data_IF_105510606583
#
_entry.id   IF_105510606583
#
_cell.length_a   1.000
_cell.length_b   1.000
_cell.length_c   1.000
_cell.angle_alpha   90.00
_cell.angle_beta   90.00
_cell.angle_gamma   90.00
#
_symmetry.space_group_name_H-M   'P 1'
#
loop_
_entity.id
_entity.type
_entity.pdbx_description
1 polymer ?
#
# COMPACT_ATOMS: atom_id res chain seq x y z
N UNK A 1 -14.43 16.21 -21.19
CA UNK A 1 -14.19 16.75 -20.19
C UNK A 1 -14.67 17.69 -19.40
N UNK A 2 -14.59 19.40 -20.50
CA UNK A 2 -14.93 20.30 -19.61
C UNK A 2 -16.81 19.68 -19.75
N UNK A 3 -17.52 19.97 -20.37
CA UNK A 3 -18.83 19.04 -20.51
C UNK A 3 -18.93 17.87 -19.15
N UNK A 4 -17.60 17.49 -18.48
CA UNK A 4 -17.83 16.46 -17.73
C UNK A 4 -17.90 16.73 -16.32
N UNK A 5 -16.97 18.08 -15.94
CA UNK A 5 -16.62 18.30 -15.44
C UNK A 5 -18.12 19.74 -14.46
N UNK A 6 -18.79 20.06 -15.53
CA UNK A 6 -19.75 21.13 -15.90
C UNK A 6 -20.64 19.94 -15.02
N UNK A 7 -20.91 18.97 -15.54
CA UNK A 7 -22.42 17.76 -15.23
C UNK A 7 -22.12 17.47 -13.90
N UNK A 8 -20.41 16.96 -13.37
CA UNK A 8 -20.01 16.84 -11.76
C UNK A 8 -20.25 17.80 -10.91
N UNK A 9 -20.23 18.98 -11.38
CA UNK A 9 -20.47 20.27 -10.71
C UNK A 9 -22.16 20.06 -10.58
N UNK A 10 -22.96 19.95 -11.19
CA UNK A 10 -24.47 20.11 -10.77
C UNK A 10 -25.10 18.93 -10.03
N UNK A 11 -24.32 17.63 -10.23
CA UNK A 11 -24.35 16.45 -9.21
C UNK A 11 -23.97 16.89 -7.64
N UNK A 12 -22.59 17.72 -7.35
CA UNK A 12 -22.12 18.11 -5.88
C UNK A 12 -23.18 19.27 -5.47
N UNK A 13 -23.82 20.46 -6.56
CA UNK A 13 -24.84 21.38 -5.91
C UNK A 13 -26.47 20.57 -5.87
N UNK A 14 -26.42 19.11 -6.33
CA UNK A 14 -27.77 18.35 -5.99
C UNK A 14 -27.62 17.55 -4.46
N UNK A 15 -26.48 17.13 -4.18
CA UNK A 15 -25.77 16.40 -3.38
C UNK A 15 -25.92 17.58 -1.93
N UNK A 16 -25.45 18.56 -1.87
CA UNK A 16 -25.70 20.33 -1.05
C UNK A 16 -27.11 20.19 -0.60
N UNK A 17 -28.28 20.04 -1.44
CA UNK A 17 -29.45 20.41 -1.32
C UNK A 17 -29.94 19.27 0.14
N UNK A 18 -29.26 17.98 0.65
CA UNK A 18 -29.85 16.97 1.09
C UNK A 18 -29.64 16.90 2.75
N UNK A 19 -28.81 17.80 2.99
CA UNK A 19 -28.73 18.24 4.78
C UNK A 19 -29.10 17.24 5.52
N UNK A 20 -28.08 16.36 6.44
CA UNK A 20 -28.26 16.01 7.26
C UNK A 20 -27.00 14.94 7.42
N UNK A 21 -25.92 14.71 6.68
CA UNK A 21 -25.00 13.43 7.20
C UNK A 21 -23.97 13.73 6.44
N UNK A 22 -22.97 13.65 7.63
CA UNK A 22 -21.35 14.22 6.96
C UNK A 22 -20.93 13.24 6.02
N UNK A 23 -21.57 12.20 5.61
CA UNK A 23 -21.03 11.08 4.49
C UNK A 23 -21.07 11.81 3.39
N UNK A 24 -22.17 12.30 2.92
CA UNK A 24 -22.33 13.16 1.69
C UNK A 24 -20.99 14.30 1.17
N UNK A 25 -20.94 14.37 2.41
CA UNK A 25 -19.60 15.90 2.20
C UNK A 25 -18.06 15.61 1.70
N UNK A 26 -17.88 13.83 2.13
CA UNK A 26 -16.91 13.55 1.75
C UNK A 26 -16.95 12.64 0.50
N UNK A 27 -18.41 12.44 -0.29
CA UNK A 27 -18.69 11.71 -1.44
C UNK A 27 -18.50 13.01 -2.31
N UNK A 28 -19.31 14.38 -1.77
CA UNK A 28 -18.73 15.67 -2.55
C UNK A 28 -17.33 16.01 -2.53
N UNK A 29 -16.54 16.30 -1.80
CA UNK A 29 -15.18 16.42 -2.04
C UNK A 29 -14.32 15.48 -2.85
N UNK A 30 -14.75 14.04 -2.36
CA UNK A 30 -13.78 13.02 -3.45
C UNK A 30 -14.82 13.21 -5.01
N UNK A 31 -15.67 13.58 -5.25
CA UNK A 31 -16.20 13.66 -6.99
C UNK A 31 -15.33 15.03 -7.00
N UNK A 32 -15.31 16.39 -6.54
CA UNK A 32 -15.02 17.52 -6.47
C UNK A 32 -13.02 17.32 -6.90
N UNK A 33 -12.57 16.43 -6.08
CA UNK A 33 -10.99 15.72 -6.26
C UNK A 33 -11.14 15.32 -7.77
N UNK A 34 -11.51 14.74 -8.09
CA UNK A 34 -12.01 13.77 -9.13
C UNK A 34 -12.64 14.74 -10.70
N UNK A 35 -13.18 15.59 -10.18
CA UNK A 35 -13.39 16.72 -11.23
C UNK A 35 -11.86 17.56 -11.86
N UNK A 36 -11.45 18.20 -10.59
CA UNK A 36 -10.36 19.03 -10.59
C UNK A 36 -8.85 17.90 -11.75
N UNK A 37 -8.99 16.97 -11.16
CA UNK A 37 -7.51 15.89 -12.09
C UNK A 37 -8.55 15.62 -13.65
N UNK A 38 -9.83 15.59 -13.79
CA UNK A 38 -10.20 15.12 -15.00
C UNK A 38 -9.86 16.54 -15.73
N UNK A 39 -10.11 17.88 -15.31
CA UNK A 39 -10.10 19.29 -16.03
C UNK A 39 -8.85 19.09 -16.08
N UNK A 40 -7.84 18.80 -15.34
CA UNK A 40 -6.23 19.18 -15.93
C UNK A 40 -5.83 18.27 -17.03
N UNK A 41 -6.50 16.69 -17.44
CA UNK A 41 -6.44 15.70 -18.13
C UNK A 41 -6.77 16.34 -19.08
N UNK A 42 -7.79 17.29 -19.09
CA UNK A 42 -8.34 17.90 -20.56
C UNK A 42 -7.91 18.40 -21.10
N UNK A 43 -6.91 19.36 -20.69
CA UNK A 43 -6.25 20.33 -20.77
C UNK A 43 -4.66 19.93 -21.58
N UNK A 44 -4.04 18.77 -20.96
CA UNK A 44 -3.08 18.11 -21.09
C UNK A 44 -3.12 16.56 -20.68
N UNK A 45 -3.37 15.55 -21.48
CA UNK A 45 -3.95 14.61 -21.47
C UNK A 45 -2.94 13.40 -21.38
N UNK A 46 -1.13 14.17 -21.30
CA UNK A 46 -0.26 13.59 -20.56
C UNK A 46 0.58 14.41 -19.44
N UNK A 47 -0.36 14.99 -18.66
CA UNK A 47 0.07 15.45 -17.66
C UNK A 47 -0.11 13.81 -16.30
N UNK A 48 0.79 13.66 -15.73
CA UNK A 48 0.92 12.75 -15.01
C UNK A 48 0.79 12.49 -13.71
N UNK A 49 0.68 13.80 -13.42
CA UNK A 49 0.54 14.48 -12.32
C UNK A 49 -1.31 14.43 -11.94
N UNK A 50 -1.67 14.89 -12.84
CA UNK A 50 -3.49 14.96 -13.18
C UNK A 50 -3.48 13.36 -13.12
N UNK A 51 -2.79 12.53 -13.99
CA UNK A 51 -3.23 11.09 -13.96
C UNK A 51 -3.60 10.52 -12.41
N UNK A 52 -2.48 10.34 -11.75
CA UNK A 52 -2.33 10.55 -10.04
C UNK A 52 -3.36 11.03 -9.66
N UNK A 53 -3.62 12.24 -9.67
CA UNK A 53 -4.96 12.64 -9.04
C UNK A 53 -5.81 12.03 -8.97
N UNK A 54 -6.59 11.50 -10.08
CA UNK A 54 -7.68 11.20 -10.34
C UNK A 54 -7.51 9.74 -10.01
N UNK A 55 -6.86 8.83 -10.11
CA UNK A 55 -6.54 7.18 -9.41
C UNK A 55 -6.87 7.64 -8.21
N UNK A 56 -5.93 8.24 -7.51
CA UNK A 56 -6.61 8.89 -5.74
C UNK A 56 -7.89 8.99 -5.52
N UNK A 57 -8.73 10.53 -6.26
CA UNK A 57 -9.54 10.70 -5.90
C UNK A 57 -11.17 9.21 -6.46
N UNK A 58 -10.36 8.50 -7.03
CA UNK A 58 -11.34 7.38 -7.72
C UNK A 58 -11.20 6.64 -6.75
N UNK A 59 -10.20 5.91 -6.01
CA UNK A 59 -10.13 5.44 -5.08
C UNK A 59 -11.15 5.47 -3.49
N UNK A 60 -11.02 7.05 -3.34
CA UNK A 60 -11.10 7.46 -2.32
C UNK A 60 -13.11 7.45 -2.19
N UNK A 61 -12.99 7.88 -3.84
CA UNK A 61 -14.58 7.71 -3.93
C UNK A 61 -15.31 6.37 -3.74
N UNK A 62 -14.71 5.39 -4.01
CA UNK A 62 -15.04 3.85 -4.14
C UNK A 62 -15.09 3.74 -2.55
N UNK A 63 -14.19 4.23 -1.58
CA UNK A 63 -14.05 4.11 -0.31
C UNK A 63 -15.20 4.97 0.54
N UNK A 64 -15.62 6.04 -0.39
CA UNK A 64 -16.11 6.97 0.31
C UNK A 64 -17.79 6.23 0.08
N UNK A 65 -17.95 5.78 -1.03
CA UNK A 65 -19.22 5.26 -1.42
C UNK A 65 -19.67 3.53 -0.90
N UNK A 66 -18.53 2.92 -0.32
CA UNK A 66 -18.66 1.73 0.27
C UNK A 66 -18.83 1.72 1.33
N UNK A 67 -18.52 2.92 2.49
CA UNK A 67 -19.04 3.38 3.74
C UNK A 67 -20.47 4.00 3.73
N UNK A 68 -21.42 4.02 2.23
CA UNK A 68 -22.70 4.21 1.95
C UNK A 68 -24.01 2.97 2.19
N UNK A 69 -23.17 1.90 2.01
CA UNK A 69 -24.25 0.71 2.18
C UNK A 69 -24.74 0.74 3.89
N UNK A 70 -26.25 0.54 3.22
CA UNK A 70 -27.13 0.37 4.17
C UNK A 70 -28.00 2.01 4.99
N UNK A 71 -26.66 3.10 4.44
CA UNK A 71 -27.19 4.38 4.69
C UNK A 71 -28.16 5.10 3.71
N UNK A 72 -28.07 4.23 2.19
CA UNK A 72 -29.05 4.37 1.26
C UNK A 72 -29.85 3.34 0.77
N UNK A 73 -30.37 3.88 -0.16
CA UNK A 73 -31.56 2.32 -0.59
C UNK A 73 -30.39 1.98 -1.37
N UNK A 74 -30.68 0.23 -1.74
CA UNK A 74 -30.18 -0.55 -2.39
C UNK A 74 -29.97 -0.38 -3.85
N UNK A 75 -30.85 -0.20 -4.17
CA UNK A 75 -30.67 0.36 -5.53
C UNK A 75 -30.01 1.43 -5.87
N UNK A 76 -29.81 2.67 -5.34
CA UNK A 76 -29.18 3.50 -5.56
C UNK A 76 -27.62 3.53 -5.03
N UNK A 77 -27.70 2.45 -4.13
CA UNK A 77 -26.02 1.79 -3.53
C UNK A 77 -25.69 0.87 -4.93
N UNK A 78 -26.24 0.04 -5.21
CA UNK A 78 -26.03 -0.74 -6.14
C UNK A 78 -25.68 0.22 -7.71
N UNK A 79 -26.14 1.22 -7.88
CA UNK A 79 -26.23 2.30 -8.71
C UNK A 79 -24.48 3.07 -8.69
N UNK A 80 -24.56 3.30 -7.15
CA UNK A 80 -23.10 3.70 -6.79
C UNK A 80 -22.13 3.12 -7.27
N UNK A 81 -21.96 1.54 -6.55
CA UNK A 81 -20.81 1.06 -7.09
C UNK A 81 -20.53 0.41 -8.37
N UNK A 82 -21.94 0.28 -9.46
CA UNK A 82 -21.52 0.04 -11.03
C UNK A 82 -20.66 1.29 -11.36
N UNK A 83 -20.88 2.25 -10.91
CA UNK A 83 -20.65 4.03 -11.49
C UNK A 83 -19.32 4.01 -11.62
N UNK A 84 -18.94 3.64 -9.53
CA UNK A 84 -17.44 3.53 -9.52
C UNK A 84 -16.68 2.37 -10.29
N UNK A 85 -17.27 1.09 -10.47
CA UNK A 85 -16.55 -0.03 -10.89
C UNK A 85 -16.14 0.37 -12.57
N UNK A 86 -17.24 0.97 -13.29
CA UNK A 86 -16.95 1.72 -14.53
C UNK A 86 -16.10 2.61 -14.37
N UNK A 87 -15.62 3.47 -13.90
CA UNK A 87 -15.21 4.70 -13.39
C UNK A 87 -13.50 3.66 -13.50
N UNK A 88 -13.00 3.01 -12.62
CA UNK A 88 -11.96 2.14 -12.38
C UNK A 88 -11.94 1.40 -13.65
N UNK A 89 -12.47 0.80 -14.07
CA UNK A 89 -11.98 0.27 -15.46
C UNK A 89 -11.90 1.10 -16.74
N UNK A 90 -12.44 2.34 -16.37
CA UNK A 90 -11.77 3.17 -17.81
C UNK A 90 -10.97 3.88 -17.27
N UNK A 91 -10.11 4.31 -15.79
CA UNK A 91 -8.53 4.63 -15.34
C UNK A 91 -7.69 3.67 -15.62
N UNK A 92 -8.14 2.08 -15.52
CA UNK A 92 -7.34 1.23 -15.72
C UNK A 92 -6.89 0.46 -17.55
N UNK A 93 -8.18 0.69 -18.09
CA UNK A 93 -7.77 1.01 -19.49
C UNK A 93 -7.23 2.11 -19.92
N UNK A 94 -6.96 3.56 -19.21
CA UNK A 94 -6.09 4.26 -19.71
C UNK A 94 -5.13 4.22 -19.75
N UNK A 95 -4.67 3.57 -17.78
CA UNK A 95 -2.71 3.47 -17.51
C UNK A 95 -2.52 2.38 -18.55
N UNK A 96 -3.09 1.30 -18.60
CA UNK A 96 -3.00 -0.10 -19.06
C UNK A 96 -2.23 0.64 -20.71
N UNK A 97 -2.67 1.67 -21.41
CA UNK A 97 -2.91 2.49 -22.72
C UNK A 97 -1.37 2.69 -23.22
N UNK A 98 -0.41 1.72 -23.79
CA UNK A 98 1.39 2.87 -23.65
C UNK A 98 1.26 3.87 -24.34
N UNK A 99 1.61 4.54 -23.74
CA UNK A 99 2.06 5.98 -24.44
C UNK A 99 1.68 6.54 -25.99
N UNK A 100 0.28 6.06 -26.27
CA UNK A 100 -0.17 6.62 -27.58
C UNK A 100 -1.24 7.36 -27.57
N UNK A 101 -1.44 8.05 -28.80
CA UNK A 101 -2.81 9.11 -28.99
C UNK A 101 -3.79 8.28 -28.64
N UNK A 102 -4.25 7.31 -28.49
CA UNK A 102 -5.39 6.66 -28.69
C UNK A 102 -5.64 6.32 -27.03
N UNK A 103 -4.76 6.41 -26.20
CA UNK A 103 -5.31 6.94 -24.49
C UNK A 103 -6.00 7.82 -24.72
N UNK A 104 -5.68 9.44 -24.81
CA UNK A 104 -6.66 10.01 -24.94
C UNK A 104 -8.12 9.62 -25.63
N UNK A 105 -8.18 9.35 -26.37
CA UNK A 105 -8.84 8.72 -27.50
C UNK A 105 -10.29 8.02 -27.04
N UNK A 106 -9.77 6.75 -25.92
CA UNK A 106 -10.22 5.93 -25.06
C UNK A 106 -10.86 7.21 -23.95
N UNK A 107 -10.42 7.65 -23.31
CA UNK A 107 -10.98 9.06 -22.77
C UNK A 107 -11.96 9.50 -22.73
N UNK A 108 -11.65 9.89 -23.94
CA UNK A 108 -12.82 10.96 -25.16
C UNK A 108 -14.33 10.24 -25.14
N UNK A 109 -13.49 8.86 -25.25
CA UNK A 109 -15.04 7.97 -25.94
C UNK A 109 -16.09 7.51 -24.60
N UNK A 110 -14.97 6.79 -23.61
CA UNK A 110 -15.63 6.20 -22.38
C UNK A 110 -16.03 7.61 -21.42
N UNK A 111 -15.50 8.21 -21.05
CA UNK A 111 -16.18 9.21 -20.03
C UNK A 111 -17.22 10.02 -20.27
N UNK A 112 -17.63 10.19 -21.52
CA UNK A 112 -18.94 10.54 -21.65
C UNK A 112 -20.50 9.84 -20.85
N UNK A 113 -20.04 8.49 -21.30
CA UNK A 113 -20.96 7.29 -20.85
C UNK A 113 -20.85 6.94 -19.24
N UNK A 114 -19.71 7.13 -18.43
CA UNK A 114 -19.47 6.99 -16.91
C UNK A 114 -20.44 8.38 -16.45
N UNK A 115 -19.99 9.20 -17.01
CA UNK A 115 -20.97 10.57 -16.78
C UNK A 115 -22.49 10.87 -16.72
N UNK A 116 -22.75 9.95 -17.63
CA UNK A 116 -24.41 9.55 -17.87
C UNK A 116 -25.04 8.34 -17.23
N UNK A 117 -24.11 7.67 -16.86
CA UNK A 117 -24.52 7.12 -15.18
C UNK A 117 -24.35 7.78 -13.76
N UNK A 118 -23.49 8.69 -13.69
CA UNK A 118 -23.21 9.05 -12.45
C UNK A 118 -24.27 10.18 -12.08
N UNK A 119 -25.21 10.97 -13.64
CA UNK A 119 -25.90 11.91 -13.60
C UNK A 119 -27.14 10.70 -13.19
N UNK A 120 -27.90 9.89 -13.72
CA UNK A 120 -28.41 9.03 -13.29
C UNK A 120 -28.91 8.45 -12.05
N UNK A 121 -27.47 8.29 -11.33
CA UNK A 121 -27.18 7.71 -10.04
C UNK A 121 -27.99 8.72 -9.12
N UNK A 122 -27.90 10.60 -9.05
CA UNK A 122 -28.27 11.33 -8.75
C UNK A 122 -29.66 11.95 -8.86
N UNK A 123 -30.03 11.79 -10.18
CA UNK A 123 -31.57 11.77 -10.29
C UNK A 123 -32.65 11.05 -9.47
N UNK A 124 -31.49 9.36 -8.97
CA UNK A 124 -32.27 8.79 -8.32
C UNK A 124 -32.48 8.89 -6.66
N UNK A 125 -30.96 9.53 -6.16
CA UNK A 125 -30.65 10.24 -4.71
C UNK A 125 -31.48 11.35 -4.53
N UNK A 126 -32.24 11.94 -5.49
CA UNK A 126 -32.96 13.55 -5.89
C UNK A 126 -34.44 12.47 -5.38
N UNK A 127 -34.75 11.97 -6.55
CA UNK A 127 -36.13 10.81 -6.09
C UNK A 127 -36.43 10.55 -4.69
N UNK A 128 -35.44 10.15 -4.09
CA UNK A 128 -35.42 9.26 -3.15
C UNK A 128 -35.85 10.35 -1.91
N UNK A 129 -34.99 11.63 -2.05
CA UNK A 129 -35.20 12.85 -1.22
C UNK A 129 -36.77 13.49 -1.48
N UNK A 130 -37.65 13.75 -2.67
CA UNK A 130 -38.62 14.06 -2.65
C UNK A 130 -39.61 13.31 -2.11
N UNK A 131 -39.41 11.42 -2.03
CA UNK A 131 -40.33 10.54 -1.50
C UNK A 131 -40.16 10.66 -0.02
N UNK A 132 -38.92 11.21 0.42
CA UNK A 132 -38.57 10.60 2.03
C UNK A 132 -39.58 11.91 2.80
N UNK A 133 -39.54 13.33 2.02
CA UNK A 133 -40.06 14.83 2.48
C UNK A 133 -41.36 14.48 2.50
N UNK A 134 -42.07 13.38 1.76
CA UNK A 134 -44.01 13.19 1.46
C UNK A 134 -44.08 12.40 2.20
N UNK A 135 -43.10 11.52 2.89
CA UNK A 135 -44.11 10.68 3.78
C UNK A 135 -43.94 10.73 5.53
N UNK A 136 -43.12 11.44 5.98
CA UNK A 136 -43.30 11.98 7.46
C UNK A 136 -44.20 12.94 7.91
N UNK A 137 -45.10 11.65 8.04
CA UNK A 137 -45.98 11.89 9.13
C UNK A 137 -46.58 10.42 9.96
N UNK A 138 -45.88 10.03 10.76
CA UNK A 138 -46.23 8.81 12.35
C UNK A 138 -45.27 8.29 12.35
N UNK A 139 -45.23 8.10 13.92
CA UNK A 139 -44.18 7.30 14.77
C UNK A 139 -42.68 7.20 14.82
N UNK A 140 -42.50 8.47 16.14
CA UNK A 140 -40.98 8.65 16.71
C UNK A 140 -41.06 7.65 17.78
N UNK A 141 -40.66 6.20 17.45
CA UNK A 141 -40.03 5.91 19.15
C UNK A 141 -39.16 6.22 20.09
N UNK A 142 -39.32 6.19 21.20
CA UNK A 142 -38.17 6.78 21.75
C UNK A 142 -36.92 5.93 22.27
N UNK A 143 -35.68 6.06 21.21
CA UNK A 143 -34.34 5.83 21.82
C UNK A 143 -34.05 6.74 22.89
N UNK A 144 -33.62 5.93 24.30
CA UNK A 144 -32.67 6.37 24.97
C UNK A 144 -31.51 6.92 24.63
N UNK A 145 -30.79 7.91 25.02
CA UNK A 145 -29.55 8.31 25.03
C UNK A 145 -28.74 7.23 25.56
N UNK A 146 -27.00 7.13 24.69
CA UNK A 146 -26.58 5.93 24.88
C UNK A 146 -25.98 6.29 26.25
N UNK A 147 -25.41 5.25 26.71
CA UNK A 147 -24.69 5.17 28.26
C UNK A 147 -23.59 5.88 28.13
N UNK A 148 -23.01 7.16 29.05
CA UNK A 148 -22.14 7.65 28.93
C UNK A 148 -20.61 6.48 29.09
N UNK A 149 -20.70 5.47 29.49
CA UNK A 149 -19.73 4.53 29.84
C UNK A 149 -19.13 3.63 28.74
N UNK A 150 -20.33 3.41 27.06
CA UNK A 150 -19.67 2.44 26.11
C UNK A 150 -19.43 3.60 25.59
N UNK A 151 -19.92 4.73 25.36
CA UNK A 151 -18.83 5.67 24.65
C UNK A 151 -17.22 5.77 24.75
N UNK A 152 -17.62 5.82 26.00
CA UNK A 152 -15.83 6.03 26.86
C UNK A 152 -15.21 4.48 26.37
N UNK A 153 -15.63 3.29 26.63
CA UNK A 153 -14.61 2.40 25.82
C UNK A 153 -14.49 2.28 24.42
N UNK A 154 -15.53 2.32 23.34
CA UNK A 154 -15.45 2.58 22.00
C UNK A 154 -14.46 3.80 21.79
N UNK A 155 -14.49 5.03 22.26
CA UNK A 155 -13.49 5.89 22.06
C UNK A 155 -12.19 5.57 22.69
N UNK A 156 -11.88 4.53 23.48
CA UNK A 156 -10.12 4.06 24.10
C UNK A 156 -10.36 3.02 23.25
N UNK A 157 -11.08 2.19 22.48
CA UNK A 157 -10.74 1.19 21.23
C UNK A 157 -9.83 2.12 20.22
N UNK A 158 -10.65 3.14 19.96
CA UNK A 158 -10.60 4.20 18.29
C UNK A 158 -9.12 4.23 19.06
N UNK A 159 -8.62 5.20 20.10
CA UNK A 159 -7.04 5.14 20.30
C UNK A 159 -6.08 4.24 20.55
N UNK A 160 -6.53 3.30 21.00
CA UNK A 160 -5.48 2.06 21.22
C UNK A 160 -5.32 1.08 19.27
N UNK A 161 -6.49 1.43 18.65
CA UNK A 161 -5.63 1.34 17.25
C UNK A 161 -4.80 2.05 16.56
N UNK A 162 -5.21 3.08 16.79
CA UNK A 162 -4.46 4.21 16.47
C UNK A 162 -3.25 4.47 16.54
N UNK A 163 -3.13 3.52 18.10
CA UNK A 163 -1.44 3.67 18.78
C UNK A 163 -0.98 2.14 17.88
N UNK A 164 -2.00 0.78 17.52
CA UNK A 164 -1.34 -0.42 16.91
C UNK A 164 -1.25 0.25 15.32
N UNK A 165 -1.80 1.68 15.06
CA UNK A 165 -1.33 1.59 13.08
C UNK A 165 -0.09 2.32 13.49
N UNK A 166 0.40 3.46 14.03
CA UNK A 166 1.39 3.99 14.32
C UNK A 166 2.86 2.88 14.70
N UNK A 167 2.66 1.82 15.34
CA UNK A 167 3.04 0.91 15.50
C UNK A 167 3.67 -0.23 14.49
N UNK A 168 2.63 -0.09 13.56
CA UNK A 168 2.10 -0.99 12.31
C UNK A 168 3.37 -0.40 11.48
N UNK A 169 3.26 0.90 10.79
CA UNK A 169 3.91 2.29 10.86
C UNK A 169 5.82 1.80 10.51
N UNK A 170 6.38 1.72 11.93
CA UNK A 170 7.35 1.40 12.57
C UNK A 170 7.64 0.16 12.27
N UNK A 171 7.17 -0.84 11.97
CA UNK A 171 7.51 -2.44 12.01
C UNK A 171 7.36 -2.24 9.82
N UNK A 172 7.12 -1.59 9.49
CA UNK A 172 6.85 -1.69 8.10
C UNK A 172 8.79 -1.43 7.89
N UNK A 173 9.59 -0.54 8.47
CA UNK A 173 10.47 -0.22 7.94
C UNK A 173 11.92 -1.85 8.13
N UNK A 174 11.27 -2.71 9.23
CA UNK A 174 12.05 -3.55 9.96
C UNK A 174 11.52 -4.83 9.04
N UNK A 175 10.27 -5.16 8.64
CA UNK A 175 9.43 -6.12 8.15
C UNK A 175 8.84 -5.95 6.45
N UNK A 176 9.58 -6.34 5.67
CA UNK A 176 8.47 -6.59 4.13
C UNK A 176 7.97 -7.68 3.96
N UNK A 177 7.13 -8.01 3.43
CA UNK A 177 6.70 -9.50 2.62
C UNK A 177 5.17 -9.09 2.44
N UNK A 178 4.66 -10.33 1.84
CA UNK A 178 3.35 -11.32 1.62
C UNK A 178 2.49 -10.89 3.03
N UNK A 179 3.24 -11.28 4.10
CA UNK A 179 2.63 -11.56 5.15
C UNK A 179 2.16 -10.69 6.48
N UNK A 180 3.29 -9.28 6.16
CA UNK A 180 3.37 -8.07 6.74
C UNK A 180 1.90 -7.19 6.15
N UNK A 181 1.88 -7.40 4.76
CA UNK A 181 0.81 -6.79 3.78
C UNK A 181 -0.70 -6.89 4.69
N UNK A 182 -0.70 -8.39 4.68
CA UNK A 182 -1.98 -8.92 5.37
C UNK A 182 -2.15 -8.47 6.95
N UNK A 183 -1.31 -8.04 7.61
CA UNK A 183 -1.16 -7.44 9.36
C UNK A 183 -1.24 -5.65 8.93
N UNK A 184 -0.72 -5.17 8.22
CA UNK A 184 -1.34 -3.71 7.57
C UNK A 184 -2.76 -3.74 7.51
N UNK A 185 -3.04 -4.65 6.20
CA UNK A 185 -4.49 -4.40 5.44
C UNK A 185 -5.83 -4.64 7.17
N UNK A 186 -5.13 -5.86 7.70
CA UNK A 186 -6.30 -5.82 9.28
C UNK A 186 -6.08 -5.01 10.09
N UNK A 187 -5.11 -3.84 10.20
CA UNK A 187 -5.03 -3.25 11.01
C UNK A 187 -6.03 -1.99 10.29
N UNK A 188 -6.06 -1.53 9.34
CA UNK A 188 -6.58 -0.53 8.72
C UNK A 188 -8.37 -1.27 8.69
N UNK A 189 -8.45 -2.20 8.13
CA UNK A 189 -10.17 -2.71 9.03
C UNK A 189 -10.69 -2.31 10.16
N UNK A 190 -9.78 -3.21 11.20
CA UNK A 190 -9.97 -2.24 12.77
C UNK A 190 -10.30 -1.32 12.96
N UNK A 191 -9.36 -0.38 12.15
CA UNK A 191 -9.36 0.69 12.70
C UNK A 191 -11.04 1.43 12.01
N UNK A 192 -11.07 1.32 10.56
CA UNK A 192 -12.18 1.41 10.57
C UNK A 192 -13.72 0.91 11.09
N UNK A 193 -13.21 -0.47 11.84
CA UNK A 193 -14.48 -0.73 12.37
C UNK A 193 -14.92 -0.52 13.98
N UNK A 194 -13.23 0.09 14.24
CA UNK A 194 -13.30 1.53 16.04
C UNK A 194 -14.01 2.54 15.84
N UNK A 195 -14.00 2.54 14.65
CA UNK A 195 -14.50 4.52 13.82
C UNK A 195 -16.24 4.22 13.97
N UNK A 196 -16.43 3.15 13.92
CA UNK A 196 -17.82 2.89 13.46
C UNK A 196 -18.76 2.80 14.42
N UNK A 197 -17.79 1.57 15.75
CA UNK A 197 -18.28 1.69 17.33
C UNK A 197 -17.90 2.61 17.62
N UNK A 198 -17.22 3.43 17.69
CA UNK A 198 -16.99 5.02 18.49
C UNK A 198 -18.57 6.15 17.94
N UNK A 199 -18.79 5.77 16.68
CA UNK A 199 -20.05 6.54 16.16
C UNK A 199 -21.14 6.22 16.89
N UNK A 200 -20.98 5.08 17.22
CA UNK A 200 -22.74 4.29 17.06
C UNK A 200 -22.21 3.23 18.36
N UNK A 201 -21.96 3.68 19.23
CA UNK A 201 -21.75 2.79 20.51
C UNK A 201 -22.58 1.13 20.84
N UNK A 202 -23.78 1.98 21.12
CA UNK A 202 -24.97 1.07 21.25
C UNK A 202 -25.43 0.01 19.87
N UNK A 203 -25.05 0.27 18.89
CA UNK A 203 -25.25 -0.30 17.22
C UNK A 203 -24.59 -1.93 17.26
N UNK A 204 -25.74 -2.59 17.31
CA UNK A 204 -24.84 -4.26 17.38
C UNK A 204 -24.19 -4.86 15.98
N UNK A 205 -24.77 -3.81 14.79
CA UNK A 205 -23.37 -3.74 13.73
C UNK A 205 -22.51 -3.57 13.75
N UNK A 206 -22.25 -2.51 14.58
CA UNK A 206 -20.59 -1.83 14.19
C UNK A 206 -19.99 -2.77 15.40
N UNK A 207 -20.57 -3.34 16.58
CA UNK A 207 -19.70 -3.66 17.83
C UNK A 207 -19.52 -5.53 16.53
N UNK A 208 -20.43 -5.99 15.59
CA UNK A 208 -19.90 -6.69 15.22
C UNK A 208 -18.93 -6.74 14.09
N UNK A 209 -18.56 -5.90 13.43
CA UNK A 209 -17.96 -5.00 12.37
C UNK A 209 -16.65 -5.12 13.12
N UNK A 210 -16.24 -4.56 14.65
CA UNK A 210 -15.14 -4.55 14.88
C UNK A 210 -15.10 -6.12 15.52
N UNK A 211 -15.62 -6.78 15.69
CA UNK A 211 -15.26 -7.86 15.80
C UNK A 211 -14.46 -8.77 14.96
N UNK A 212 -15.48 -8.87 13.94
CA UNK A 212 -14.62 -9.80 13.10
C UNK A 212 -13.16 -9.25 12.40
N UNK A 213 -12.99 -7.87 11.78
CA UNK A 213 -12.04 -7.09 12.48
C UNK A 213 -10.91 -7.49 13.63
N UNK A 214 -11.46 -7.59 13.75
CA UNK A 214 -10.43 -8.27 15.20
C UNK A 214 -9.78 -9.69 14.96
N UNK A 215 -10.49 -10.73 14.57
CA UNK A 215 -10.61 -11.47 14.25
C UNK A 215 -9.07 -12.10 13.15
N UNK A 216 -9.66 -10.94 12.18
CA UNK A 216 -9.03 -10.72 10.74
C UNK A 216 -7.32 -10.12 11.37
N UNK A 217 -7.29 -9.36 12.51
CA UNK A 217 -5.75 -9.30 12.83
C UNK A 217 -5.25 -10.24 13.35
N UNK A 218 -6.03 -10.98 14.78
CA UNK A 218 -5.27 -12.29 15.10
C UNK A 218 -4.58 -12.83 13.96
N UNK A 219 -5.67 -13.71 12.95
CA UNK A 219 -5.72 -14.20 11.74
C UNK A 219 -4.01 -13.91 11.05
N UNK A 220 -4.23 -12.44 11.00
CA UNK A 220 -2.59 -11.97 10.04
C UNK A 220 -1.57 -12.43 10.87
N UNK A 221 -1.67 -11.92 12.07
CA UNK A 221 -0.69 -11.62 12.88
C UNK A 221 -0.34 -13.45 13.56
N UNK A 222 -1.10 -14.29 13.27
CA UNK A 222 -0.46 -15.98 13.19
C UNK A 222 -0.29 -15.96 12.00
N UNK A 223 -0.72 -15.59 10.86
CA UNK A 223 0.05 -15.86 9.66
C UNK A 223 1.47 -15.29 9.84
N UNK A 224 2.00 -14.59 10.21
CA UNK A 224 3.26 -14.14 10.46
C UNK A 224 4.38 -15.40 11.63
N UNK A 225 3.57 -16.48 11.78
CA UNK A 225 4.30 -17.38 12.93
C UNK A 225 5.62 -18.36 11.61
N UNK A 226 5.17 -18.29 10.73
CA UNK A 226 6.02 -18.71 9.74
C UNK A 226 7.50 -17.63 9.43
N UNK A 227 7.37 -16.67 8.80
CA UNK A 227 8.15 -15.68 9.32
C UNK A 227 8.96 -15.00 10.50
N UNK A 228 8.08 -15.92 11.38
CA UNK A 228 9.38 -15.16 12.57
C UNK A 228 10.00 -16.80 13.27
N UNK A 229 9.91 -17.77 12.73
CA UNK A 229 10.67 -19.14 12.43
C UNK A 229 12.11 -18.46 12.19
N UNK A 230 11.86 -17.80 10.78
CA UNK A 230 13.35 -17.06 10.25
C UNK A 230 13.92 -16.63 10.97
N UNK A 231 13.64 -15.92 12.31
CA UNK A 231 14.49 -15.75 13.38
C UNK A 231 14.24 -14.26 13.94
N UNK A 232 14.47 -13.33 12.79
CA UNK A 232 14.01 -11.81 13.14
C UNK A 232 13.25 -11.53 14.29
N UNK A 233 11.99 -11.80 14.35
CA UNK A 233 10.31 -11.63 15.21
C UNK A 233 10.64 -12.25 16.43
N UNK A 234 11.49 -13.78 16.33
CA UNK A 234 11.02 -14.50 17.52
C UNK A 234 12.35 -14.01 18.52
N UNK A 235 13.35 -13.46 18.04
CA UNK A 235 14.85 -13.33 19.22
C UNK A 235 14.41 -12.07 20.00
N UNK A 236 13.29 -11.28 19.62
CA UNK A 236 13.11 -9.63 19.92
C UNK A 236 11.75 -9.99 20.70
N UNK A 237 11.13 -11.08 21.30
CA UNK A 237 9.92 -11.09 21.22
C UNK A 237 8.35 -10.26 20.81
N UNK A 238 9.02 -9.44 19.93
CA UNK A 238 7.55 -8.54 18.86
C UNK A 238 6.63 -10.01 18.66
N UNK A 239 6.94 -10.83 17.86
CA UNK A 239 5.65 -11.99 17.75
C UNK A 239 4.93 -12.01 18.73
N UNK A 240 5.86 -12.50 19.84
CA UNK A 240 4.58 -13.08 20.74
C UNK A 240 3.67 -11.53 21.20
N UNK A 241 4.22 -10.52 21.43
CA UNK A 241 3.26 -9.16 21.68
C UNK A 241 2.23 -8.57 21.02
N UNK A 242 2.61 -8.74 19.36
CA UNK A 242 1.76 -8.60 18.70
C UNK A 242 0.63 -9.88 18.65
N UNK A 243 0.72 -10.85 19.19
CA UNK A 243 -0.01 -12.02 19.15
C UNK A 243 -0.87 -11.97 20.49
N UNK A 244 -0.04 -11.14 21.27
CA UNK A 244 -1.16 -10.82 23.17
C UNK A 244 -1.61 -9.73 22.59
N UNK A 245 -1.02 -8.25 21.80
CA UNK A 245 -2.06 -7.47 21.63
C UNK A 245 -3.44 -8.43 20.47
N UNK A 246 -3.13 -8.85 19.59
CA UNK A 246 -4.38 -9.53 18.87
C UNK A 246 -5.54 -10.24 19.55
N UNK A 247 -5.10 -10.89 20.53
CA UNK A 247 -5.66 -11.72 21.59
C UNK A 247 -6.71 -10.85 22.54
N UNK A 248 -6.33 -9.97 22.81
CA UNK A 248 -6.68 -8.79 23.74
C UNK A 248 -7.59 -7.92 23.16
N UNK A 249 -7.21 -7.64 22.02
CA UNK A 249 -8.32 -6.97 20.87
C UNK A 249 -9.87 -8.23 20.47
N UNK A 250 -9.55 -8.73 20.49
CA UNK A 250 -9.88 -10.35 20.41
C UNK A 250 -11.49 -10.59 21.37
N UNK A 251 -10.47 -10.80 22.26
CA UNK A 251 -11.20 -10.73 23.87
C UNK A 251 -12.39 -9.17 24.62
N UNK A 252 -11.85 -8.19 23.85
CA UNK A 252 -12.26 -6.71 24.03
C UNK A 252 -13.93 -6.95 22.81
N UNK A 253 -13.17 -7.29 21.72
CA UNK A 253 -14.26 -7.17 20.93
C UNK A 253 -15.86 -8.39 21.65
N UNK A 254 -14.93 -9.56 21.36
CA UNK A 254 -16.16 -10.45 22.34
C UNK A 254 -17.30 -9.95 23.60
N UNK A 255 -16.63 -9.32 24.53
CA UNK A 255 -17.21 -8.26 25.32
C UNK A 255 -18.35 -7.29 25.04
N UNK A 256 -18.20 -6.98 23.66
CA UNK A 256 -18.78 -5.74 23.22
C UNK A 256 -19.83 -6.62 23.01
N UNK A 257 -19.67 -6.89 21.52
CA UNK A 257 -20.68 -7.90 20.90
C UNK A 257 -22.01 -8.63 21.63
N UNK A 258 -21.39 -9.31 22.77
CA UNK A 258 -22.50 -9.85 23.78
C UNK A 258 -23.28 -9.14 23.96
N UNK A 259 -24.57 -8.61 23.85
CA UNK A 259 -25.48 -8.15 24.25
C UNK A 259 -25.79 -8.43 25.72
N UNK A 260 -25.53 -8.97 26.57
CA UNK A 260 -25.23 -9.60 27.14
C UNK A 260 -24.43 -8.79 28.76
N UNK A 261 -25.16 -8.06 29.43
CA UNK A 261 -24.87 -8.22 31.28
C UNK A 261 -23.66 -8.16 31.80
N UNK A 262 -22.43 -7.92 30.51
CA UNK A 262 -21.01 -7.47 30.94
C UNK A 262 -21.03 -6.65 32.28
N UNK A 263 -20.38 -6.39 33.18
CA UNK A 263 -20.56 -5.21 33.88
C UNK A 263 -19.40 -3.78 33.22
N UNK A 264 -20.08 -2.29 33.23
CA UNK A 264 -19.10 -1.70 32.76
C UNK A 264 -17.61 -2.05 33.60
N UNK A 265 -17.51 -2.56 34.50
CA UNK A 265 -16.13 -2.76 34.86
C UNK A 265 -15.49 -3.63 34.66
N UNK A 266 -16.26 -4.63 33.75
CA UNK A 266 -15.34 -5.56 32.96
C UNK A 266 -15.18 -5.36 31.59
N UNK A 267 -15.53 -4.44 30.98
CA UNK A 267 -15.08 -3.81 29.77
C UNK A 267 -13.78 -2.99 30.00
N UNK A 268 -14.05 -2.00 31.06
CA UNK A 268 -13.01 -1.26 31.48
C UNK A 268 -11.51 -1.64 31.72
N UNK A 269 -11.66 -2.99 32.47
CA UNK A 269 -10.57 -4.24 32.67
C UNK A 269 -9.78 -4.79 30.73
N UNK A 270 -11.26 -4.83 30.45
CA UNK A 270 -10.32 -5.64 29.08
C UNK A 270 -9.63 -4.04 28.09
N UNK A 271 -10.15 -3.01 28.20
CA UNK A 271 -9.36 -2.09 27.66
C UNK A 271 -8.42 -1.96 28.07
N UNK A 272 -8.10 -1.72 29.53
CA UNK A 272 -6.40 -1.74 30.49
C UNK A 272 -5.43 -3.08 29.86
N UNK A 273 -6.16 -4.37 29.34
CA UNK A 273 -5.29 -5.36 28.90
C UNK A 273 -5.03 -5.08 27.47
N UNK A 274 -6.07 -4.40 26.95
CA UNK A 274 -5.45 -4.05 25.02
C UNK A 274 -4.10 -3.15 25.41
N UNK A 275 -4.22 -1.98 26.13
CA UNK A 275 -3.31 -0.80 26.67
C UNK A 275 -2.29 -1.51 26.88
N UNK A 276 -2.12 -2.50 27.94
CA UNK A 276 -0.62 -2.74 28.71
C UNK A 276 -0.48 -4.07 27.41
N UNK A 277 -0.65 -4.68 27.10
CA UNK A 277 -0.41 -5.60 25.20
C UNK A 277 0.55 -4.47 24.35
N UNK A 278 -0.59 -3.04 23.79
CA UNK A 278 0.00 -2.27 23.29
C UNK A 278 1.48 -1.57 23.71
N UNK A 279 1.37 -1.73 25.32
CA UNK A 279 2.64 -1.34 25.34
C UNK A 279 3.75 -2.23 25.66
N UNK A 280 3.25 -3.27 25.43
CA UNK A 280 4.56 -4.76 25.36
C UNK A 280 4.96 -4.83 23.91
N UNK A 281 3.86 -4.47 22.95
CA UNK A 281 4.93 -4.45 21.60
C UNK A 281 5.49 -3.31 21.33
N UNK A 282 4.99 -1.58 21.64
CA UNK A 282 6.09 -0.47 21.99
C UNK A 282 7.76 -0.58 22.94
N UNK A 283 7.81 -1.29 24.13
CA UNK A 283 8.55 -1.85 24.60
C UNK A 283 9.74 -2.64 23.39
N UNK A 284 8.60 -3.75 23.53
CA UNK A 284 9.92 -4.85 22.15
C UNK A 284 10.04 -3.77 20.69
N UNK A 285 9.71 -2.99 20.45
CA UNK A 285 9.94 -2.14 19.28
C UNK A 285 11.30 -1.24 19.64
N UNK A 286 11.33 -0.61 21.03
CA UNK A 286 11.81 0.45 21.59
C UNK A 286 13.33 -0.23 22.10
N UNK A 287 12.91 -2.00 21.97
CA UNK A 287 14.43 -2.80 22.31
C UNK A 287 14.82 -3.11 21.04
N UNK A 288 14.32 -3.14 19.70
CA UNK A 288 14.57 -3.58 18.57
C UNK A 288 15.74 -2.71 18.01
N UNK A 289 15.49 -1.36 18.21
CA UNK A 289 16.44 -0.18 17.85
C UNK A 289 18.16 -0.58 18.92
N UNK A 290 19.36 0.05 18.15
CA UNK A 290 20.48 1.13 18.60
C UNK A 290 19.88 2.29 18.13
N UNK A 291 19.35 3.51 18.40
CA UNK A 291 19.53 4.80 18.38
C UNK A 291 19.09 5.58 17.78
N UNK A 292 17.21 5.90 17.71
CA UNK A 292 16.58 6.81 17.01
C UNK A 292 16.95 8.34 18.06
N UNK A 293 18.26 8.47 18.08
CA UNK A 293 19.07 9.63 18.66
C UNK A 293 19.55 10.98 17.83
N UNK A 294 18.73 11.83 17.35
CA UNK A 294 19.07 12.83 16.86
C UNK A 294 20.79 13.60 17.05
N UNK A 295 21.41 13.19 16.34
CA UNK A 295 22.89 14.07 16.29
C UNK A 295 23.66 13.49 15.01
N UNK A 296 23.96 14.40 14.02
CA UNK A 296 24.90 14.56 13.20
C UNK A 296 26.48 13.20 13.59
N UNK A 297 26.00 12.07 13.52
CA UNK A 297 27.05 11.18 13.56
C UNK A 297 27.84 10.44 12.28
N UNK A 298 28.86 10.73 11.66
CA UNK A 298 29.50 10.44 10.51
C UNK A 298 29.43 8.43 10.34
N UNK A 299 29.00 8.15 9.11
CA UNK A 299 29.41 7.33 8.80
C UNK A 299 30.33 6.36 9.45
N UNK A 300 30.09 5.22 9.85
CA UNK A 300 30.65 4.77 10.89
C UNK A 300 30.24 3.38 11.28
N UNK A 301 28.73 2.81 11.03
CA UNK A 301 28.42 1.56 11.33
C UNK A 301 27.72 0.92 10.27
N UNK A 302 28.43 1.10 8.98
CA UNK A 302 28.12 0.36 8.13
C UNK A 302 28.54 -0.80 8.01
N UNK A 303 27.33 -2.11 7.85
CA UNK A 303 28.10 -3.67 7.71
C UNK A 303 28.53 -4.04 6.65
N UNK A 304 28.18 -3.39 5.53
CA UNK A 304 28.53 -3.27 4.37
C UNK A 304 29.97 -3.27 3.77
N UNK A 305 31.20 -4.15 3.22
CA UNK A 305 32.06 -3.77 2.58
C UNK A 305 32.26 -3.39 1.47
N UNK A 306 32.88 -2.37 0.85
CA UNK A 306 33.43 -2.68 -0.29
C UNK A 306 34.58 -2.59 -0.66
N UNK A 307 35.19 -3.60 -1.74
CA UNK A 307 36.24 -3.48 -2.24
C UNK A 307 36.32 -3.05 -3.66
N UNK A 308 36.88 -1.55 -3.36
CA UNK A 308 36.85 -0.89 -5.12
C UNK A 308 38.06 -1.32 -5.77
N UNK A 309 39.42 -2.06 -4.98
CA UNK A 309 40.34 -2.95 -5.76
C UNK A 309 39.79 -3.89 -7.03
N UNK A 310 38.85 -4.70 -6.33
CA UNK A 310 38.10 -5.85 -7.03
C UNK A 310 37.25 -5.41 -7.77
N UNK A 311 36.25 -4.24 -7.22
CA UNK A 311 34.90 -3.61 -7.87
C UNK A 311 33.91 -5.02 -6.92
N UNK A 312 33.88 -5.41 -5.84
CA UNK A 312 33.20 -6.10 -4.92
C UNK A 312 32.69 -5.29 -3.80
N UNK A 313 31.19 -5.81 -3.66
CA UNK A 313 30.56 -5.31 -2.39
C UNK A 313 29.97 -6.52 -2.02
N UNK A 314 30.61 -6.63 -0.56
CA UNK A 314 29.72 -7.80 0.37
C UNK A 314 28.41 -6.73 1.23
N UNK A 315 27.33 -7.72 1.26
CA UNK A 315 26.52 -6.91 1.89
C UNK A 315 26.38 -8.01 3.09
N UNK A 316 25.97 -7.89 4.51
CA UNK A 316 25.45 -8.08 5.92
C UNK A 316 25.13 -9.50 6.11
N UNK A 317 24.15 -9.62 4.98
CA UNK A 317 23.35 -11.02 5.09
C UNK A 317 23.87 -12.25 4.18
N UNK A 318 25.25 -11.77 3.48
CA UNK A 318 26.22 -13.05 3.06
C UNK A 318 26.44 -12.75 1.27
N UNK A 319 25.49 -11.84 0.92
CA UNK A 319 25.48 -11.73 -0.33
C UNK A 319 26.34 -10.75 -1.28
N UNK A 320 27.40 -11.27 -2.07
CA UNK A 320 28.27 -10.60 -2.53
C UNK A 320 27.34 -10.00 -4.42
N UNK A 321 28.00 -8.64 -4.46
CA UNK A 321 28.15 -7.97 -5.76
C UNK A 321 29.21 -7.68 -6.51
N UNK A 322 29.91 -8.33 -7.64
CA UNK A 322 31.09 -7.90 -8.35
C UNK A 322 30.65 -7.24 -9.88
N UNK A 323 31.36 -6.55 -10.03
CA UNK A 323 31.30 -5.37 -11.42
C UNK A 323 32.50 -5.94 -12.36
N UNK A 324 33.07 -6.04 -13.47
CA UNK A 324 33.39 -6.23 -14.45
C UNK A 324 33.94 -4.86 -14.85
N UNK A 325 34.78 -4.41 -15.55
CA UNK A 325 35.44 -3.45 -16.25
C UNK A 325 35.48 -3.79 -17.33
N UNK A 326 34.60 -4.86 -18.05
CA UNK A 326 34.44 -5.53 -19.54
C UNK A 326 33.04 -5.86 -19.50
N UNK A 327 32.36 -5.67 -21.08
CA UNK A 327 31.68 -6.12 -21.36
C UNK A 327 29.76 -5.80 -20.56
N UNK A 328 30.23 -4.43 -19.74
CA UNK A 328 29.44 -3.96 -18.50
C UNK A 328 28.39 -5.10 -17.68
N UNK A 329 29.34 -6.35 -17.43
CA UNK A 329 29.11 -7.16 -16.99
C UNK A 329 28.98 -7.16 -15.26
N UNK A 330 28.37 -7.77 -14.67
CA UNK A 330 27.98 -7.81 -13.19
C UNK A 330 27.62 -8.71 -12.85
N UNK A 331 27.71 -9.24 -11.08
CA UNK A 331 27.42 -10.56 -10.58
C UNK A 331 26.24 -10.22 -9.68
N UNK A 332 25.49 -10.88 -8.73
CA UNK A 332 25.15 -11.02 -7.71
C UNK A 332 25.16 -12.58 -7.53
N UNK A 333 25.23 -12.73 -5.97
CA UNK A 333 26.18 -14.39 -5.83
C UNK A 333 25.41 -14.46 -4.12
N UNK A 334 24.32 -15.12 -3.84
CA UNK A 334 23.87 -15.59 -2.21
C UNK A 334 24.85 -16.51 -1.73
N UNK A 335 24.74 -16.05 0.19
CA UNK A 335 25.52 -16.83 0.60
C UNK A 335 25.46 -18.14 0.43
N UNK A 336 24.30 -19.27 0.13
CA UNK A 336 24.39 -20.51 -0.36
C UNK A 336 25.50 -20.84 -1.84
N UNK A 337 25.58 -19.96 -2.28
CA UNK A 337 26.59 -19.85 -3.64
C UNK A 337 25.74 -20.24 -4.65
N UNK A 338 24.74 -19.68 -4.77
CA UNK A 338 23.46 -19.49 -6.18
C UNK A 338 24.14 -18.17 -7.06
N UNK A 339 23.80 -18.01 -8.23
CA UNK A 339 24.71 -16.72 -8.94
C UNK A 339 24.03 -16.92 -9.75
N UNK A 340 24.01 -15.10 -10.50
CA UNK A 340 23.38 -14.63 -11.45
C UNK A 340 24.27 -13.82 -11.67
N UNK A 341 24.52 -13.80 -13.42
CA UNK A 341 25.31 -12.94 -14.13
C UNK A 341 24.70 -12.30 -15.12
N UNK A 342 24.85 -10.78 -15.33
CA UNK A 342 23.94 -10.09 -16.28
C UNK A 342 24.85 -9.04 -16.84
N UNK A 343 24.72 -9.02 -17.88
CA UNK A 343 25.72 -8.39 -19.30
C UNK A 343 25.00 -8.04 -20.53
N UNK A 344 25.90 -7.17 -20.76
CA UNK A 344 25.69 -6.83 -22.28
C UNK A 344 24.16 -5.71 -22.59
N UNK A 345 23.56 -6.20 -22.94
CA UNK A 345 21.87 -5.49 -23.08
C UNK A 345 21.18 -6.16 -22.58
N UNK A 346 21.05 -6.32 -20.54
CA UNK A 346 21.52 -6.81 -20.53
C UNK A 346 20.59 -8.19 -20.36
N UNK A 347 21.36 -9.37 -20.37
CA UNK A 347 21.18 -10.64 -20.78
C UNK A 347 21.38 -11.16 -19.06
N UNK A 348 20.55 -11.79 -18.88
CA UNK A 348 20.39 -12.07 -17.12
C UNK A 348 20.89 -13.80 -17.44
N UNK A 349 21.84 -14.47 -16.91
CA UNK A 349 21.94 -15.74 -16.71
C UNK A 349 21.98 -16.15 -15.52
N UNK A 350 21.05 -17.39 -14.59
CA UNK A 350 21.30 -18.23 -13.61
C UNK A 350 22.31 -19.26 -13.71
N UNK A 351 22.89 -19.56 -12.65
CA UNK A 351 23.54 -20.69 -12.57
C UNK A 351 23.11 -21.90 -12.51
N UNK A 352 21.85 -22.13 -12.34
CA UNK A 352 21.20 -23.55 -12.91
C UNK A 352 20.92 -23.65 -14.25
N UNK A 353 20.75 -22.51 -15.36
CA UNK A 353 20.63 -22.42 -16.37
C UNK A 353 19.66 -21.85 -16.71
N UNK A 354 18.73 -21.01 -15.96
CA UNK A 354 17.80 -19.85 -16.67
C UNK A 354 18.63 -18.70 -17.39
N UNK A 355 17.64 -18.14 -17.82
CA UNK A 355 18.24 -16.90 -18.85
C UNK A 355 16.69 -16.05 -19.57
N UNK A 356 17.30 -15.15 -19.03
CA UNK A 356 16.37 -13.98 -19.76
C UNK A 356 17.14 -12.24 -20.00
N UNK A 357 16.41 -11.80 -20.47
CA UNK A 357 16.96 -10.30 -20.92
C UNK A 357 15.77 -9.24 -20.05
N UNK A 358 16.71 -7.91 -19.43
CA UNK A 358 15.66 -6.63 -19.41
C UNK A 358 16.02 -6.04 -20.34
N UNK A 359 15.08 -4.91 -20.95
CA UNK A 359 15.82 -3.47 -21.82
C UNK A 359 15.62 -1.99 -20.91
N UNK A 360 14.57 -2.38 -19.72
CA UNK A 360 14.71 -1.00 -19.32
C UNK A 360 14.95 -0.91 -17.80
N UNK A 361 15.17 0.21 -17.00
CA UNK A 361 15.37 0.23 -15.70
C UNK A 361 14.65 -0.98 -15.06
N UNK A 362 15.22 -1.24 -14.05
CA UNK A 362 14.13 -2.54 -13.37
C UNK A 362 15.62 -2.52 -11.72
N UNK A 363 14.30 -3.38 -10.79
CA UNK A 363 14.72 -3.28 -9.42
C UNK A 363 14.66 -5.30 -8.97
N UNK A 364 15.82 -5.32 -8.62
CA UNK A 364 16.22 -6.94 -8.12
C UNK A 364 16.25 -6.65 -6.47
N UNK A 365 15.08 -6.89 -6.11
CA UNK A 365 14.70 -7.16 -4.68
C UNK A 365 15.41 -8.58 -4.22
N UNK A 366 16.28 -8.30 -3.19
CA UNK A 366 16.74 -9.84 -2.44
C UNK A 366 15.68 -10.36 -1.26
N UNK A 367 15.70 -11.46 -1.33
CA UNK A 367 15.17 -12.03 0.45
C UNK A 367 14.95 -10.90 1.46
N UNK A 368 15.72 -10.20 1.89
CA UNK A 368 15.79 -9.80 2.78
C UNK A 368 15.90 -7.88 2.61
N UNK A 369 15.02 -7.65 1.37
CA UNK A 369 14.48 -6.48 1.19
C UNK A 369 15.33 -5.72 0.60
N UNK A 370 16.77 -6.52 0.60
CA UNK A 370 17.63 -5.35 0.03
C UNK A 370 17.52 -4.89 -1.56
N UNK A 371 16.99 -3.91 -2.01
CA UNK A 371 16.84 -3.36 -3.33
C UNK A 371 17.87 -3.12 -4.48
N UNK A 372 18.64 -3.41 -5.11
CA UNK A 372 19.12 -3.83 -6.78
C UNK A 372 18.48 -2.55 -7.77
N UNK A 373 18.45 -1.59 -7.77
CA UNK A 373 18.03 -1.05 -8.92
C UNK A 373 18.84 -0.55 -9.65
N UNK A 374 18.81 -1.29 -10.92
CA UNK A 374 19.46 -0.75 -12.03
C UNK A 374 18.49 0.65 -13.09
N UNK A 375 19.63 1.33 -13.40
CA UNK A 375 19.32 2.17 -14.55
C UNK A 375 19.95 1.47 -15.87
N UNK A 376 19.20 2.06 -17.43
CA UNK A 376 20.01 1.30 -18.05
C UNK A 376 20.04 2.81 -19.21
N UNK A 377 20.73 2.67 -19.86
CA UNK A 377 21.18 3.58 -20.79
C UNK A 377 21.58 2.77 -22.50
N UNK A 378 20.49 3.60 -23.20
CA UNK A 378 20.42 3.28 -24.66
C UNK A 378 22.24 3.67 -25.76
N UNK A 379 22.82 2.44 -26.15
CA UNK A 379 23.51 2.17 -26.67
C UNK A 379 23.72 2.21 -28.62
N UNK A 380 22.44 2.50 -28.76
CA UNK A 380 21.77 2.94 -30.26
C UNK A 380 21.52 1.36 -30.90
N UNK A 381 21.01 1.13 -32.25
CA UNK A 381 20.78 0.21 -32.50
C UNK A 381 19.25 -0.77 -31.70
N UNK A 382 18.82 -0.09 -30.81
CA UNK A 382 17.51 -0.78 -29.90
C UNK A 382 17.86 -1.77 -28.86
N UNK A 383 19.32 -1.35 -28.90
CA UNK A 383 20.08 -2.10 -27.40
C UNK A 383 20.26 -1.05 -25.81
N UNK A 384 20.29 -1.19 -24.93
CA UNK A 384 20.12 -0.97 -23.77
C UNK A 384 21.49 -1.72 -22.84
N UNK A 385 22.13 -0.90 -22.11
CA UNK A 385 23.20 -1.58 -21.20
C UNK A 385 22.85 -1.05 -19.63
N UNK A 386 23.29 -1.38 -18.58
CA UNK A 386 23.50 -1.03 -17.31
C UNK A 386 23.93 -0.03 -17.28
N UNK A 387 24.04 1.36 -16.78
CA UNK A 387 24.48 2.31 -16.67
C UNK A 387 25.16 2.44 -15.22
N UNK A 388 24.38 2.77 -14.29
CA UNK A 388 24.27 2.91 -13.03
C UNK A 388 23.61 1.63 -12.07
N UNK A 389 24.03 1.58 -11.04
CA UNK A 389 23.30 0.11 -9.82
C UNK A 389 23.43 1.25 -8.83
N UNK A 390 22.13 1.12 -8.19
CA UNK A 390 21.87 1.73 -6.61
C UNK A 390 21.33 0.31 -6.09
N UNK A 391 21.90 0.34 -4.74
CA UNK A 391 22.03 -0.46 -3.99
C UNK A 391 21.45 -0.30 -2.88
N UNK A 392 20.48 -0.44 -2.29
CA UNK A 392 19.51 0.50 -0.72
C UNK A 392 19.26 -0.68 0.68
N UNK A 393 18.98 -0.31 1.13
CA UNK A 393 18.55 -0.70 2.57
C UNK A 393 18.67 -0.08 3.84
N UNK A 394 17.06 0.38 4.24
CA UNK A 394 16.83 1.04 5.10
C UNK A 394 17.75 2.28 5.04
N UNK A 395 18.48 2.96 6.35
CA UNK A 395 19.76 3.68 5.74
C UNK A 395 20.85 3.74 4.95
N UNK A 396 21.16 2.27 4.52
CA UNK A 396 22.21 2.22 3.85
C UNK A 396 22.93 2.31 2.32
N UNK A 397 23.30 2.69 1.58
CA UNK A 397 23.40 2.92 0.14
C UNK A 397 24.60 2.95 -0.23
N UNK A 398 24.16 2.38 -1.38
CA UNK A 398 26.10 1.95 -2.63
C UNK A 398 25.46 2.32 -3.54
N UNK A 399 26.06 3.31 -4.59
CA UNK A 399 26.11 3.75 -5.87
C UNK A 399 27.34 3.11 -7.17
N UNK A 400 27.14 2.36 -7.79
CA UNK A 400 27.64 1.70 -8.67
C UNK A 400 27.67 2.52 -9.66
N UNK A 401 28.51 3.72 -10.51
CA UNK A 401 28.31 4.12 -11.84
C UNK A 401 29.70 3.30 -12.80
N UNK A 402 29.29 4.10 -14.27
CA UNK A 402 30.45 3.76 -15.09
C UNK A 402 30.34 2.35 -15.66
N UNK A 403 29.36 1.89 -15.14
CA UNK A 403 29.12 0.57 -15.70
C UNK A 403 29.06 0.32 -17.39
N UNK A 404 28.15 1.20 -18.16
CA UNK A 404 27.92 1.18 -19.27
C UNK A 404 29.25 1.39 -20.35
N UNK A 405 30.49 2.08 -19.20
CA UNK A 405 31.83 2.21 -20.43
C UNK A 405 32.70 1.60 -19.77
N UNK A 406 32.52 0.25 -19.01
CA UNK A 406 33.29 -0.50 -18.45
C UNK A 406 34.64 0.21 -17.69
N UNK A 407 34.23 1.20 -17.03
CA UNK A 407 34.98 2.12 -15.95
C UNK A 407 33.86 1.90 -14.62
N UNK A 408 34.37 1.30 -14.13
CA UNK A 408 32.87 1.00 -12.98
C UNK A 408 33.56 1.69 -11.52
N UNK A 409 33.24 2.61 -11.21
CA UNK A 409 33.25 3.04 -10.17
C UNK A 409 32.48 2.98 -8.85
N UNK A 410 32.78 2.50 -7.50
CA UNK A 410 31.68 1.91 -6.34
C UNK A 410 31.62 3.26 -5.52
N UNK A 411 30.82 3.46 -4.84
CA UNK A 411 31.30 4.75 -4.04
C UNK A 411 31.12 4.43 -2.49
N UNK A 412 31.88 5.06 -1.87
CA UNK A 412 31.89 4.56 0.19
C UNK A 412 30.23 4.01 0.10
N UNK A 413 30.37 3.60 1.53
CA UNK A 413 29.04 3.48 1.80
C UNK A 413 28.05 4.47 2.35
N UNK A 414 27.29 4.96 2.20
CA UNK A 414 26.02 6.02 2.06
C UNK A 414 25.31 5.75 3.61
N UNK A 415 25.00 6.62 3.94
CA UNK A 415 23.44 6.71 5.01
C UNK A 415 22.28 7.09 5.13
N UNK A 416 21.96 7.18 3.89
CA UNK A 416 20.61 7.83 3.27
C UNK A 416 19.93 6.85 1.91
N UNK A 417 20.25 5.59 2.73
CA UNK A 417 19.40 4.74 1.97
C UNK A 417 18.34 5.22 1.37
N UNK A 418 17.07 5.16 2.57
CA UNK A 418 15.78 5.29 1.95
C UNK A 418 15.34 6.87 0.99
N UNK A 419 16.12 7.86 1.35
CA UNK A 419 16.39 9.46 0.51
C UNK A 419 16.44 8.86 -1.22
N UNK A 420 17.59 8.00 -0.78
CA UNK A 420 18.28 7.62 -2.29
C UNK A 420 17.59 6.73 -3.08
N UNK A 421 16.45 5.63 -2.70
CA UNK A 421 15.34 4.51 -3.31
C UNK A 421 14.60 5.49 -3.27
N UNK A 422 14.14 6.30 -2.43
CA UNK A 422 12.63 6.94 -3.12
C UNK A 422 12.99 7.54 -4.15
N UNK A 423 14.42 8.18 -4.27
CA UNK A 423 14.73 9.25 -5.55
C UNK A 423 15.04 8.72 -6.84
N UNK A 424 14.80 6.94 -6.43
CA UNK A 424 14.98 6.22 -8.07
C UNK A 424 13.59 5.69 -7.96
N UNK A 425 13.41 5.56 -9.38
CA UNK A 425 12.75 4.35 -10.11
C UNK A 425 13.05 3.19 -10.51
N UNK A 426 12.04 2.36 -9.84
CA UNK A 426 12.02 0.86 -9.39
C UNK A 426 11.80 0.46 -10.96
N UNK A 427 10.76 0.99 -12.20
CA UNK A 427 10.87 0.00 -13.44
C UNK A 427 10.48 -1.13 -12.99
N UNK A 428 10.58 -2.20 -13.68
CA UNK A 428 10.62 -3.27 -13.40
C UNK A 428 11.16 -4.22 -12.38
N UNK A 429 9.93 -4.84 -11.34
CA UNK A 429 10.82 -4.80 -10.00
C UNK A 429 10.87 -6.72 -10.40
N UNK A 430 12.00 -7.34 -10.40
CA UNK A 430 12.69 -9.00 -9.48
C UNK A 430 12.45 -9.33 -8.82
N UNK A 431 11.96 -9.98 -7.97
CA UNK A 431 12.04 -10.79 -6.67
C UNK A 431 12.76 -11.95 -6.86
N UNK A 432 13.53 -12.18 -5.83
CA UNK A 432 14.46 -13.34 -5.20
C UNK A 432 12.98 -13.95 -4.50
N UNK A 433 12.78 -15.93 -4.95
CA UNK A 433 12.09 -16.56 -4.74
C UNK A 433 13.19 -17.96 -3.95
N UNK A 434 13.81 -18.64 -4.35
CA UNK A 434 14.82 -19.35 -3.71
C UNK A 434 15.83 -19.20 -4.02
N UNK A 435 16.42 -18.29 -4.03
CA UNK A 435 17.85 -17.79 -4.09
C UNK A 435 17.70 -17.00 -4.96
N UNK A 436 19.58 -16.27 -5.36
CA UNK A 436 19.33 -15.09 -6.70
C UNK A 436 19.44 -16.20 -8.21
N UNK A 437 19.25 -17.49 -7.91
CA UNK A 437 19.00 -18.00 -9.52
C UNK A 437 17.80 -18.34 -9.85
N UNK A 438 16.64 -17.80 -8.66
CA UNK A 438 15.31 -18.21 -9.13
C UNK A 438 14.17 -16.72 -8.76
N UNK A 439 14.02 -16.27 -10.19
CA UNK A 439 13.08 -14.66 -9.60
C UNK A 439 11.76 -14.77 -10.65
N UNK A 440 10.80 -14.17 -9.84
CA UNK A 440 9.45 -13.53 -10.41
C UNK A 440 9.80 -12.08 -10.33
N UNK A 441 8.21 -12.39 -11.48
CA UNK A 441 7.72 -10.46 -10.88
C UNK A 441 6.91 -10.44 -9.96
N UNK A 442 6.32 -9.12 -10.01
CA UNK A 442 5.17 -8.43 -8.79
C UNK A 442 4.24 -9.26 -9.00
N UNK A 443 3.62 -10.18 -10.08
CA UNK A 443 2.25 -10.82 -10.21
C UNK A 443 2.96 -12.28 -9.69
N UNK A 444 3.88 -12.90 -8.77
CA UNK A 444 4.23 -13.84 -8.53
C UNK A 444 4.78 -14.95 -9.64
N UNK A 445 4.79 -14.54 -10.93
CA UNK A 445 5.06 -15.55 -12.02
C UNK A 445 6.44 -15.40 -11.93
N UNK A 446 7.16 -16.77 -12.31
CA UNK A 446 8.31 -16.88 -12.39
C UNK A 446 9.14 -16.38 -13.91
N UNK A 447 10.30 -16.00 -14.05
CA UNK A 447 10.35 -15.40 -14.92
C UNK A 447 11.65 -16.54 -15.90
N UNK A 448 10.85 -17.25 -16.85
CA UNK A 448 11.18 -18.67 -17.37
C UNK A 448 11.46 -17.78 -19.33
N UNK A 449 11.69 -16.87 -19.55
CA UNK A 449 12.00 -16.66 -20.81
C UNK A 449 12.24 -14.90 -20.93
N UNK A 450 12.14 -14.40 -22.46
CA UNK A 450 12.32 -12.93 -22.72
C UNK A 450 11.15 -12.20 -22.26
N UNK A 451 10.54 -12.54 -21.10
CA UNK A 451 8.80 -11.62 -20.52
C UNK A 451 9.59 -10.98 -19.59
N UNK A 452 11.01 -10.39 -19.31
CA UNK A 452 10.66 -9.41 -18.32
C UNK A 452 10.98 -8.30 -18.46
N UNK A 453 9.44 -8.06 -19.17
CA UNK A 453 9.12 -6.46 -19.60
C UNK A 453 7.95 -6.48 -19.63
N UNK A 454 6.96 -6.68 -18.20
CA UNK A 454 5.44 -6.68 -17.52
C UNK A 454 5.51 -5.20 -18.16
N UNK A 455 4.39 -4.68 -17.13
CA UNK A 455 4.41 -3.36 -16.94
C UNK A 455 5.41 -2.45 -16.39
N UNK A 456 6.20 -1.12 -17.04
CA UNK A 456 7.25 -0.21 -15.87
C UNK A 456 6.57 -0.09 -15.08
N UNK A 457 6.34 -0.15 -13.74
CA UNK A 457 6.36 0.71 -12.30
C UNK A 457 7.28 1.99 -12.45
N UNK A 458 6.77 2.90 -12.38
CA UNK A 458 7.06 4.24 -12.18
C UNK A 458 6.73 4.82 -10.95
N UNK A 459 7.97 4.18 -9.54
CA UNK A 459 7.73 4.20 -8.40
C UNK A 459 6.74 3.10 -7.60
N UNK A 460 7.46 2.98 -6.64
CA UNK A 460 6.56 1.99 -5.54
C UNK A 460 5.27 2.08 -5.16
N UNK A 461 4.15 2.96 -5.75
CA UNK A 461 3.28 3.48 -5.53
C UNK A 461 2.21 2.08 -6.28
N UNK A 462 1.79 1.54 -4.95
CA UNK A 462 0.40 0.58 -4.79
C UNK A 462 0.85 -0.79 -6.24
N UNK A 463 1.26 -2.21 -5.71
CA UNK A 463 0.35 -2.53 -6.92
C UNK A 463 -0.55 -4.02 -6.18
N UNK A 464 -1.47 -3.83 -6.29
CA UNK A 464 -2.91 -4.01 -6.08
C UNK A 464 -2.76 -5.48 -6.70
N UNK A 465 -3.26 -6.65 -5.91
CA UNK A 465 -3.69 -8.17 -6.84
C UNK A 465 -3.82 -8.76 -7.78
N UNK A 466 -3.24 -9.83 -7.60
CA UNK A 466 -3.50 -10.96 -8.22
C UNK A 466 -3.08 -12.38 -6.97
#
# INVERSE_FOLDING_TARGET
MSEAADELDELADQLRGQQDSGAFDEVEAAIDQLKAALDKLSEDPSDSEAMMDAKYAAIELKRTVAGLEGQIPDDAFEALQNAVAEFEDVTDAFVRAPYRTDGADILKEALPEVLDKLEGVTEALQQLSDDSTSSSSTQRSSTSAPDSTTSGAAQSMLEAVEELDDLCDQLKGELSGAEFRAVEHAIDELRAAAEQLAQNPDDPEAGQAFEAAAQQLKEAVEGLEDVADSGYLNDNGMYKALQHAADEFEKAADALNIGSEQSPDELADKMDAVTEALSEVTDNLENLGPSRGSTTSNASNSSWQVDQENNTIQLDNGYELSFDNERQSWHIKDADGNEVNIWGDPHVKENDGGKWDFKQDSTFVLDDGTKITVHTSPTGNGQTVTDTVTITKGDQAIQVTGIANNNVQISEVMSNGEELDAAHNDGYVFYEENGVDDWTNENGDTITANQAMGNAIQNEVEVVER
#
